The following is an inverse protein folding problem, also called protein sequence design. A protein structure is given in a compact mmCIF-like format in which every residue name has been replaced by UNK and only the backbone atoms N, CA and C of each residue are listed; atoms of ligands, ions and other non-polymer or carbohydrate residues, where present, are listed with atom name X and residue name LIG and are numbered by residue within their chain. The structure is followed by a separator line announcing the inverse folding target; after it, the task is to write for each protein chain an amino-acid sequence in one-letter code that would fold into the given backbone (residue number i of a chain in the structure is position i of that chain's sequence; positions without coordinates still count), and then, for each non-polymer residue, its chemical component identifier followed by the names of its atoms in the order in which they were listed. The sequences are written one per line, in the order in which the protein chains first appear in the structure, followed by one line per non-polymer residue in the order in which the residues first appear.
data_IF_217064128503
#
_entry.id   IF_217064128503
#
_cell.length_a   1.000
_cell.length_b   1.000
_cell.length_c   1.000
_cell.angle_alpha   90.00
_cell.angle_beta   90.00
_cell.angle_gamma   90.00
#
_symmetry.space_group_name_H-M   'P 1'
#
loop_
_entity.id
_entity.type
_entity.pdbx_description
1 polymer ?
#
# COMPACT_ATOMS: atom_id res chain seq x y z
N UNK A 1 -3.65 -3.23 -27.64
CA UNK A 1 -4.22 -3.87 -26.79
C UNK A 1 -2.98 -4.33 -25.86
N UNK A 2 -3.22 -3.95 -24.19
CA UNK A 2 -1.55 -4.57 -23.99
C UNK A 2 -1.66 -6.08 -23.43
N UNK A 3 -0.67 -6.65 -23.38
CA UNK A 3 -0.68 -8.19 -23.52
C UNK A 3 -0.56 -8.56 -21.70
N UNK A 4 -1.16 -9.75 -21.60
CA UNK A 4 -1.12 -10.19 -19.81
C UNK A 4 0.18 -9.95 -19.11
N UNK A 5 0.96 -9.86 -19.83
CA UNK A 5 2.97 -9.70 -19.53
C UNK A 5 3.06 -8.25 -19.22
N UNK A 6 2.21 -7.22 -19.69
CA UNK A 6 2.15 -6.04 -19.83
C UNK A 6 1.53 -5.45 -18.32
N UNK A 7 0.23 -6.32 -18.50
CA UNK A 7 -0.24 -5.74 -17.27
C UNK A 7 0.01 -5.92 -15.77
N UNK A 8 0.36 -7.27 -15.87
CA UNK A 8 1.39 -7.87 -14.79
C UNK A 8 2.30 -6.27 -14.13
N UNK A 9 3.29 -6.06 -15.42
CA UNK A 9 4.42 -5.29 -15.32
C UNK A 9 4.16 -3.91 -15.01
N UNK A 10 2.67 -3.46 -15.27
CA UNK A 10 2.56 -1.98 -15.06
C UNK A 10 1.71 -2.18 -13.22
N UNK A 11 0.98 -3.95 -12.96
CA UNK A 11 0.23 -3.57 -11.78
C UNK A 11 1.71 -3.81 -10.49
N UNK A 12 2.70 -4.27 -11.47
CA UNK A 12 4.08 -4.39 -10.65
C UNK A 12 5.06 -2.76 -10.22
N UNK A 13 4.27 -1.54 -11.06
CA UNK A 13 5.41 -0.81 -11.45
C UNK A 13 4.34 -0.11 -10.81
N UNK A 14 2.75 0.18 -10.61
CA UNK A 14 1.97 0.93 -9.39
C UNK A 14 2.14 0.83 -8.04
N UNK A 15 2.22 -0.78 -7.70
CA UNK A 15 2.97 -1.15 -6.36
C UNK A 15 3.96 -0.62 -5.75
N UNK A 16 4.77 -0.92 -6.80
CA UNK A 16 6.29 -0.34 -5.95
C UNK A 16 6.34 1.39 -6.30
N UNK A 17 5.62 1.97 -6.82
CA UNK A 17 5.65 2.98 -6.81
C UNK A 17 4.60 3.76 -5.89
N UNK A 18 3.44 3.74 -5.37
CA UNK A 18 2.68 3.54 -3.95
C UNK A 18 3.60 2.93 -3.02
N UNK A 19 4.15 2.24 -3.05
CA UNK A 19 5.13 1.33 -1.58
C UNK A 19 6.23 2.38 -1.67
N UNK A 20 6.71 3.44 -2.59
CA UNK A 20 7.88 4.28 -2.57
C UNK A 20 7.07 5.49 -1.42
N UNK A 21 6.16 5.71 -2.20
CA UNK A 21 5.51 7.18 -1.94
C UNK A 21 5.31 6.87 -0.36
N UNK A 22 4.58 5.64 -0.16
CA UNK A 22 4.28 5.52 1.67
C UNK A 22 5.36 5.57 2.30
N UNK A 23 6.52 4.77 1.96
CA UNK A 23 7.79 4.81 2.43
C UNK A 23 8.22 6.39 2.79
N UNK A 24 8.44 7.19 1.70
CA UNK A 24 8.95 8.63 1.79
C UNK A 24 7.98 9.15 2.82
N UNK A 25 6.48 9.20 3.20
CA UNK A 25 5.82 9.66 4.14
C UNK A 25 6.14 9.13 5.06
N UNK A 26 5.91 7.78 5.41
CA UNK A 26 6.59 6.97 6.83
C UNK A 26 7.59 7.65 7.45
N UNK A 27 8.82 7.72 6.66
CA UNK A 27 9.97 8.27 7.07
C UNK A 27 9.78 9.92 7.51
N UNK A 28 8.58 10.58 7.05
CA UNK A 28 8.36 11.76 6.86
C UNK A 28 8.04 12.07 8.27
N UNK A 29 7.36 11.44 8.83
CA UNK A 29 6.24 11.41 9.96
C UNK A 29 6.99 10.85 11.32
N UNK A 30 7.69 9.76 11.03
CA UNK A 30 9.00 9.26 11.78
C UNK A 30 10.08 10.55 12.70
N UNK A 31 10.15 11.00 11.10
CA UNK A 31 11.33 12.27 11.81
C UNK A 31 10.67 13.75 12.45
N UNK A 32 9.66 14.04 12.22
CA UNK A 32 9.06 14.75 13.29
C UNK A 32 8.48 14.14 14.60
N UNK A 33 8.62 13.10 15.05
CA UNK A 33 8.45 12.81 16.41
C UNK A 33 9.71 12.29 17.13
N UNK A 34 11.25 12.54 16.20
CA UNK A 34 12.25 12.17 16.78
C UNK A 34 12.63 14.20 17.53
N UNK A 35 13.31 13.97 18.46
CA UNK A 35 13.88 15.21 18.98
C UNK A 35 15.33 15.55 18.26
N UNK A 36 15.84 14.64 18.11
CA UNK A 36 17.31 13.98 17.73
C UNK A 36 17.56 13.34 16.48
N UNK A 37 17.90 13.79 15.45
CA UNK A 37 18.06 13.20 14.20
C UNK A 37 19.42 12.44 14.38
N UNK A 38 19.12 11.70 15.07
CA UNK A 38 20.19 10.36 16.06
C UNK A 38 19.93 8.78 15.15
N UNK A 39 20.40 8.57 14.26
CA UNK A 39 20.73 6.92 14.11
C UNK A 39 19.37 6.66 13.16
N UNK A 40 19.78 4.88 12.36
CA UNK A 40 19.21 4.04 11.26
C UNK A 40 17.70 3.99 11.89
N UNK A 41 16.89 5.09 12.35
CA UNK A 41 15.79 5.20 13.01
C UNK A 41 14.82 5.39 11.10
N UNK A 42 15.57 6.04 10.52
CA UNK A 42 14.72 6.72 9.13
C UNK A 42 15.06 5.22 8.36
N UNK A 43 16.39 4.73 8.34
CA UNK A 43 16.95 3.87 7.47
C UNK A 43 15.94 2.70 7.70
N UNK A 44 15.49 2.27 8.54
CA UNK A 44 14.99 0.89 9.14
C UNK A 44 13.34 1.47 8.61
N UNK A 45 13.08 2.31 8.45
CA UNK A 45 11.56 2.42 8.43
C UNK A 45 11.91 2.28 6.63
N UNK A 46 10.55 1.04 6.09
CA UNK A 46 10.67 0.54 4.44
C UNK A 46 9.41 0.34 4.29
N UNK A 47 8.71 0.76 3.26
CA UNK A 47 7.44 -0.29 2.81
C UNK A 47 7.89 -1.04 1.57
N UNK A 48 7.00 -2.06 1.35
CA UNK A 48 7.31 -2.92 -0.05
C UNK A 48 5.54 -3.37 -0.44
N UNK A 49 5.89 -3.45 -1.53
CA UNK A 49 4.59 -4.17 -1.93
C UNK A 49 5.06 -5.56 -2.30
N UNK A 50 3.89 -6.40 -2.45
CA UNK A 50 3.92 -7.97 -2.03
C UNK A 50 2.91 -8.89 -3.02
N UNK A 51 3.47 -8.97 -3.62
CA UNK A 51 3.16 -10.04 -5.25
C UNK A 51 2.86 -11.06 -4.74
N UNK A 52 1.56 -11.97 -5.09
CA UNK A 52 0.87 -13.38 -5.47
C UNK A 52 0.28 -13.71 -6.51
N UNK A 53 0.41 -14.51 -7.80
CA UNK A 53 -0.32 -15.31 -8.48
C UNK A 53 -0.55 -14.00 -9.57
N UNK A 54 1.24 -13.14 -9.48
CA UNK A 54 1.04 -12.13 -10.53
C UNK A 54 0.17 -10.80 -10.26
N UNK A 55 -0.53 -10.92 -9.13
CA UNK A 55 -1.12 -9.65 -8.56
C UNK A 55 -0.43 -9.10 -7.34
N UNK A 56 -1.37 -7.65 -7.35
CA UNK A 56 -0.45 -7.01 -6.09
C UNK A 56 -1.81 -7.38 -4.89
N UNK A 57 -1.18 -7.76 -3.84
CA UNK A 57 -2.18 -8.26 -2.37
C UNK A 57 -2.10 -7.12 -1.07
N UNK A 58 -0.81 -6.79 -1.36
CA UNK A 58 -0.72 -5.90 0.23
C UNK A 58 0.60 -4.89 -0.52
N UNK A 59 0.29 -3.86 0.45
CA UNK A 59 1.91 -2.94 1.00
C UNK A 59 2.48 -3.38 2.51
N UNK A 60 3.38 -3.60 2.72
CA UNK A 60 3.38 -3.54 4.23
C UNK A 60 4.65 -2.63 4.51
N UNK A 61 4.27 -2.31 5.74
CA UNK A 61 5.01 -1.27 6.11
C UNK A 61 6.29 -1.70 7.59
N UNK A 62 7.12 -1.45 7.14
CA UNK A 62 8.28 -1.84 8.70
C UNK A 62 8.65 -0.45 8.96
N UNK A 63 9.05 -0.19 10.23
CA UNK A 63 9.04 0.86 10.85
C UNK A 63 10.28 0.43 12.33
N UNK A 64 10.67 1.09 12.94
CA UNK A 64 11.67 1.26 14.43
C UNK A 64 10.75 0.71 15.30
N UNK A 65 10.85 -0.40 16.44
CA UNK A 65 9.73 -1.02 17.82
C UNK A 65 9.18 0.20 18.18
N UNK A 66 9.79 1.01 19.08
CA UNK A 66 9.63 2.19 19.16
C UNK A 66 8.91 2.96 19.14
N UNK A 67 8.42 3.43 17.40
CA UNK A 67 7.81 4.08 16.97
C UNK A 67 6.15 3.54 17.02
N UNK A 68 6.04 2.47 17.14
CA UNK A 68 4.60 1.66 17.72
C UNK A 68 4.56 1.89 19.05
N UNK A 69 5.27 2.10 19.59
CA UNK A 69 5.36 2.44 21.35
C UNK A 69 5.16 4.07 21.75
N UNK A 70 5.56 5.24 20.72
CA UNK A 70 5.04 6.24 20.49
C UNK A 70 3.54 6.14 19.57
N UNK A 71 3.30 5.79 18.87
CA UNK A 71 2.00 5.49 18.10
C UNK A 71 0.93 5.47 19.19
N UNK A 72 0.94 4.67 19.97
CA UNK A 72 0.16 4.08 20.85
C UNK A 72 0.00 5.07 22.38
N UNK A 73 1.61 5.54 22.63
CA UNK A 73 1.75 5.86 23.69
C UNK A 73 2.20 4.93 24.43
N UNK A 74 2.60 5.10 25.64
CA UNK A 74 2.95 4.36 26.44
C UNK A 74 3.91 5.03 28.06
N UNK A 75 2.80 3.54 28.61
CA UNK A 75 3.34 3.78 30.29
C UNK A 75 3.40 3.12 31.00
N UNK A 76 4.57 3.25 31.53
CA UNK A 76 5.52 1.81 32.41
C UNK A 76 6.82 2.45 33.13
N UNK A 77 7.33 1.53 33.65
CA UNK A 77 8.23 2.11 34.92
C UNK A 77 9.72 1.53 34.00
N UNK A 78 10.47 2.15 34.12
CA UNK A 78 12.52 2.14 33.41
C UNK A 78 12.99 1.07 34.33
N UNK A 79 13.64 -0.09 33.53
CA UNK A 79 14.44 -0.89 34.78
C UNK A 79 14.94 -0.06 35.82
N UNK A 80 15.47 1.56 36.23
CA UNK A 80 15.92 2.09 37.05
C UNK A 80 14.58 2.81 37.93
N UNK A 81 13.77 2.06 38.05
CA UNK A 81 12.23 2.02 38.88
C UNK A 81 11.85 3.29 38.23
N UNK A 82 12.27 4.61 37.73
CA UNK A 82 11.38 5.45 37.30
C UNK A 82 10.37 5.84 36.52
N UNK A 83 9.35 5.82 36.47
CA UNK A 83 8.00 6.11 35.79
C UNK A 83 8.30 7.06 34.33
N UNK A 84 8.30 6.36 33.42
CA UNK A 84 8.16 7.23 31.97
C UNK A 84 7.21 6.87 31.20
N UNK A 85 6.48 8.16 30.85
CA UNK A 85 5.31 8.12 30.03
C UNK A 85 5.95 8.85 28.88
N UNK A 86 5.05 8.50 27.54
CA UNK A 86 5.56 8.72 26.28
C UNK A 86 4.04 8.82 25.71
N UNK A 87 3.45 10.37 25.72
CA UNK A 87 2.83 10.74 24.55
C UNK A 87 2.55 10.20 23.32
N UNK A 88 1.43 9.79 22.84
CA UNK A 88 0.80 9.32 22.07
C UNK A 88 0.81 10.48 20.73
N UNK A 89 2.14 9.51 19.82
CA UNK A 89 2.28 9.90 18.44
C UNK A 89 1.20 9.70 17.09
N UNK A 90 0.97 10.34 16.31
CA UNK A 90 0.32 10.04 15.27
C UNK A 90 0.61 9.79 14.01
N UNK A 91 2.31 8.78 13.94
CA UNK A 91 3.53 8.31 12.65
C UNK A 91 2.55 8.03 11.97
N UNK A 92 1.66 6.34 12.06
CA UNK A 92 0.90 5.97 11.16
C UNK A 92 0.41 6.68 10.17
N UNK A 93 -0.89 7.36 10.87
CA UNK A 93 -1.88 8.04 10.38
C UNK A 93 -2.00 8.90 9.61
N UNK A 94 -0.83 10.34 9.88
CA UNK A 94 -0.09 10.78 9.12
C UNK A 94 0.57 10.58 8.14
N UNK A 95 1.36 8.93 7.83
CA UNK A 95 1.76 8.61 6.81
C UNK A 95 1.23 8.30 5.77
N UNK A 96 -0.53 7.51 6.15
CA UNK A 96 -1.38 6.92 5.06
C UNK A 96 -1.94 8.58 4.78
N UNK A 97 -2.40 9.45 5.67
CA UNK A 97 -3.21 10.60 4.88
C UNK A 97 -2.62 10.92 3.99
N UNK A 98 -1.02 11.35 4.51
CA UNK A 98 -0.20 11.87 3.48
C UNK A 98 0.23 11.44 2.13
N UNK A 99 0.24 10.07 2.36
CA UNK A 99 0.75 9.50 1.15
C UNK A 99 -0.56 9.08 0.12
N UNK A 100 -1.91 9.34 0.51
CA UNK A 100 -3.30 9.19 -0.36
C UNK A 100 -2.29 7.65 -1.20
N UNK A 101 -2.09 6.96 -0.09
CA UNK A 101 -1.42 5.89 -1.18
C UNK A 101 -2.81 4.54 -1.15
N UNK A 102 -3.98 4.61 -0.98
CA UNK A 102 -5.15 3.42 -1.36
C UNK A 102 -5.62 4.53 -1.78
N UNK A 103 -6.24 5.47 -2.03
CA UNK A 103 -6.86 6.08 -3.34
C UNK A 103 -5.96 6.29 -4.50
N UNK A 104 -4.74 6.57 -4.61
CA UNK A 104 -3.79 6.44 -5.97
C UNK A 104 -3.75 5.23 -6.50
N UNK A 105 -3.41 3.97 -5.52
CA UNK A 105 -3.48 2.26 -5.85
C UNK A 105 -4.62 2.12 -6.37
N UNK A 106 -5.97 2.33 -5.67
CA UNK A 106 -7.00 1.56 -6.59
C UNK A 106 -7.58 2.27 -7.82
N UNK A 107 -6.92 3.52 -7.67
CA UNK A 107 -7.32 4.52 -9.07
C UNK A 107 -6.42 3.54 -10.24
N UNK A 108 -5.42 3.78 -9.96
CA UNK A 108 -3.96 2.90 -10.71
C UNK A 108 -4.61 1.50 -10.95
N UNK A 109 -5.04 0.52 -9.81
CA UNK A 109 -5.17 -0.73 -10.23
C UNK A 109 -6.66 -0.96 -11.25
N UNK A 110 -7.31 -0.18 -10.76
CA UNK A 110 -8.78 0.14 -11.60
C UNK A 110 -8.62 -0.07 -12.99
N UNK A 111 -8.02 1.08 -13.40
CA UNK A 111 -7.33 1.61 -14.72
C UNK A 111 -6.62 0.13 -15.09
N UNK A 112 -5.56 -0.83 -14.58
CA UNK A 112 -4.99 -1.54 -15.09
C UNK A 112 -6.09 -2.96 -15.59
N UNK A 113 -6.85 -3.54 -14.49
CA UNK A 113 -7.71 -4.46 -14.43
C UNK A 113 -8.88 -4.20 -15.38
N UNK A 114 -9.40 -2.99 -15.27
CA UNK A 114 -10.20 -2.79 -16.76
C UNK A 114 -9.89 -3.39 -17.91
N UNK A 115 -8.86 -3.17 -18.31
CA UNK A 115 -8.13 -3.42 -19.57
C UNK A 115 -8.04 -5.18 -19.64
N UNK A 116 -7.59 -5.78 -18.11
CA UNK A 116 -7.74 -7.39 -18.35
C UNK A 116 -8.44 -7.79 -18.42
N UNK A 117 -10.01 -7.02 -17.80
CA UNK A 117 -11.59 -7.78 -18.19
C UNK A 117 -11.64 -7.55 -19.46
N UNK A 118 -11.82 -6.60 -20.02
CA UNK A 118 -11.90 -6.38 -21.66
C UNK A 118 -11.33 -7.29 -22.07
N UNK A 119 -10.17 -7.87 -22.22
CA UNK A 119 -9.36 -9.01 -22.83
C UNK A 119 -9.96 -10.02 -22.74
N UNK A 120 -10.70 -10.36 -21.33
CA UNK A 120 -11.33 -11.60 -20.82
C UNK A 120 -12.80 -12.28 -21.21
N UNK A 121 -13.05 -11.23 -21.57
CA UNK A 121 -14.75 -10.50 -22.22
C UNK A 121 -14.93 -11.51 -23.62
N UNK A 122 -15.48 -12.09 -24.00
CA UNK A 122 -16.03 -13.04 -25.05
C UNK A 122 -17.46 -12.65 -25.45
N UNK A 123 -17.54 -11.95 -26.61
CA UNK A 123 -19.19 -12.02 -26.61
C UNK A 123 -19.41 -13.04 -27.82
N UNK A 124 -20.05 -13.90 -27.36
CA UNK A 124 -20.94 -14.72 -27.59
C UNK A 124 -21.74 -14.41 -29.03
N UNK A 125 -21.55 -14.62 -30.36
CA UNK A 125 -22.44 -13.82 -31.71
C UNK A 125 -23.70 -14.40 -31.25
N UNK A 126 -24.95 -13.57 -31.42
CA UNK A 126 -26.42 -14.44 -31.55
C UNK A 126 -26.37 -15.45 -32.65
N UNK A 127 -26.92 -16.57 -32.23
CA UNK A 127 -27.02 -17.70 -32.82
C UNK A 127 -28.14 -17.38 -33.92
N UNK A 128 -27.76 -17.12 -35.27
CA UNK A 128 -28.81 -16.50 -36.48
C UNK A 128 -29.79 -18.29 -36.33
N UNK A 129 -29.89 -19.18 -36.30
CA UNK A 129 -30.61 -19.91 -36.06
C UNK A 129 -31.56 -20.23 -35.24
N UNK A 130 -31.83 -19.15 -34.38
CA UNK A 130 -32.86 -19.17 -33.29
C UNK A 130 -34.23 -19.14 -33.76
N UNK A 131 -34.60 -18.21 -34.96
CA UNK A 131 -35.55 -17.83 -35.84
C UNK A 131 -36.35 -18.37 -36.60
N UNK A 132 -36.21 -20.05 -37.00
CA UNK A 132 -36.65 -20.45 -38.08
C UNK A 132 -37.57 -21.15 -37.44
N UNK A 133 -38.83 -21.06 -36.81
CA UNK A 133 -39.58 -21.68 -35.98
C UNK A 133 -41.20 -21.04 -35.78
N UNK A 134 -41.42 -20.22 -36.60
CA UNK A 134 -42.81 -19.79 -36.39
C UNK A 134 -43.64 -19.79 -37.96
N UNK A 135 -43.84 -20.78 -38.46
CA UNK A 135 -44.94 -20.49 -39.06
C UNK A 135 -46.53 -21.53 -39.44
#
# INVERSE_FOLDING_TARGET
MLSPADLYTLEKKAGNAAARKLRDHLRFAIQRTIFRKTGNAEASANSRAKFKDNRLQRITMQAPHYIFKQHYGFEGQKKNGVNMRLKKTDVLNIALDRSKVLEILADDLAKIRIDQVALSVTFARPNPGAYTGIL
#
